data_IF_661395174211
#
_entry.id   IF_661395174211
#
_cell.length_a   1.000
_cell.length_b   1.000
_cell.length_c   1.000
_cell.angle_alpha   90.00
_cell.angle_beta   90.00
_cell.angle_gamma   90.00
#
_symmetry.space_group_name_H-M   'P 1'
#
loop_
_entity.id
_entity.type
_entity.pdbx_description
1 polymer ?
#
# COMPACT_ATOMS: atom_id res chain seq x y z
N UNK A 1 -24.98 -48.49 19.88
CA UNK A 1 -24.41 -48.65 17.96
C UNK A 1 -25.15 -47.32 17.45
N UNK A 2 -26.02 -46.82 17.13
CA UNK A 2 -26.46 -45.99 16.43
C UNK A 2 -26.55 -45.02 17.23
N UNK A 3 -26.49 -44.17 18.08
CA UNK A 3 -25.39 -43.16 18.98
C UNK A 3 -24.02 -42.76 18.89
N UNK A 4 -22.97 -43.92 18.92
CA UNK A 4 -21.93 -44.00 18.96
C UNK A 4 -21.34 -43.44 17.37
N UNK A 5 -22.17 -43.66 16.45
CA UNK A 5 -22.16 -43.49 15.04
C UNK A 5 -22.45 -42.84 14.49
N UNK A 6 -23.18 -41.40 15.12
CA UNK A 6 -23.78 -40.15 15.02
C UNK A 6 -22.63 -39.31 15.65
N UNK A 7 -22.48 -39.86 16.74
CA UNK A 7 -21.14 -38.86 17.10
C UNK A 7 -19.52 -39.25 16.18
N UNK A 8 -19.30 -40.42 15.65
CA UNK A 8 -18.57 -40.12 14.91
C UNK A 8 -18.70 -39.52 13.77
N UNK A 9 -19.42 -39.77 12.98
CA UNK A 9 -20.18 -39.01 11.99
C UNK A 9 -19.64 -37.33 12.21
N UNK A 10 -20.35 -36.80 13.22
CA UNK A 10 -20.18 -35.40 13.50
C UNK A 10 -18.62 -34.69 13.69
N UNK A 11 -17.87 -35.70 14.39
CA UNK A 11 -16.41 -36.00 14.47
C UNK A 11 -15.35 -35.41 13.43
N UNK A 12 -16.10 -36.74 12.07
CA UNK A 12 -15.48 -36.58 10.98
C UNK A 12 -15.60 -35.26 9.85
N UNK A 13 -17.15 -34.67 10.58
CA UNK A 13 -17.92 -33.47 9.53
C UNK A 13 -16.82 -32.64 10.26
N UNK A 14 -16.65 -32.15 11.49
CA UNK A 14 -16.04 -31.49 11.86
C UNK A 14 -14.65 -31.08 11.64
N UNK A 15 -13.76 -32.43 11.16
CA UNK A 15 -12.24 -32.07 10.80
C UNK A 15 -11.92 -31.65 9.55
N UNK A 16 -12.73 -32.13 8.34
CA UNK A 16 -13.00 -31.35 7.64
C UNK A 16 -13.09 -29.75 7.21
N UNK A 17 -13.91 -28.99 7.93
CA UNK A 17 -14.13 -28.08 8.11
C UNK A 17 -13.36 -27.25 8.82
N UNK A 18 -12.63 -27.86 9.76
CA UNK A 18 -11.47 -27.20 10.69
C UNK A 18 -9.97 -27.18 9.56
N UNK A 19 -10.46 -28.40 9.04
CA UNK A 19 -9.30 -28.22 8.70
C UNK A 19 -9.03 -26.96 6.91
N UNK A 20 -10.23 -27.09 6.34
CA UNK A 20 -10.49 -26.06 5.60
C UNK A 20 -10.13 -24.12 6.15
N UNK A 21 -10.47 -24.14 6.63
CA UNK A 21 -10.82 -23.21 7.91
C UNK A 21 -9.10 -22.28 8.11
N UNK A 22 -8.22 -23.24 8.48
CA UNK A 22 -6.59 -23.36 9.13
C UNK A 22 -6.16 -23.10 7.70
N UNK A 23 -6.67 -23.61 6.40
CA UNK A 23 -6.05 -23.72 4.98
C UNK A 23 -6.37 -21.93 4.16
N UNK A 24 -7.71 -21.81 4.69
CA UNK A 24 -7.96 -20.29 4.71
C UNK A 24 -7.60 -19.39 4.98
N UNK A 25 -6.93 -19.80 6.20
CA UNK A 25 -6.47 -18.81 7.00
C UNK A 25 -5.19 -18.49 6.80
N UNK A 26 -4.14 -19.55 6.07
CA UNK A 26 -3.03 -19.36 5.68
C UNK A 26 -3.29 -18.40 4.19
N UNK A 27 -4.15 -18.90 3.37
CA UNK A 27 -4.31 -18.56 1.88
C UNK A 27 -4.23 -16.60 2.44
N UNK A 28 -5.29 -16.69 3.39
CA UNK A 28 -5.42 -14.94 3.64
C UNK A 28 -4.04 -14.22 4.36
N UNK A 29 -3.47 -14.92 5.62
CA UNK A 29 -2.64 -14.40 5.90
C UNK A 29 -0.84 -14.13 4.81
N UNK A 30 -1.12 -15.04 3.61
CA UNK A 30 -0.53 -15.04 2.77
C UNK A 30 -0.52 -13.80 1.45
N UNK A 31 -2.10 -13.26 1.35
CA UNK A 31 -2.49 -12.17 0.54
C UNK A 31 -2.38 -11.21 1.78
N UNK A 32 -2.57 -11.16 2.92
CA UNK A 32 -2.15 -10.14 3.39
C UNK A 32 -0.55 -9.37 3.95
N UNK A 33 0.43 -10.39 3.57
CA UNK A 33 1.93 -10.26 3.25
C UNK A 33 1.97 -9.42 1.79
N UNK A 34 1.33 -9.76 0.50
CA UNK A 34 1.50 -9.26 -0.90
C UNK A 34 0.55 -8.25 -0.70
N UNK A 35 -0.69 -7.48 -0.01
CA UNK A 35 -1.16 -6.34 0.25
C UNK A 35 0.19 -5.56 0.53
N UNK A 36 0.36 -5.88 2.36
CA UNK A 36 1.24 -4.86 2.72
C UNK A 36 2.58 -4.74 2.21
N UNK A 37 3.49 -5.58 0.86
CA UNK A 37 4.13 -5.66 0.53
C UNK A 37 3.53 -4.03 -1.17
N UNK A 38 2.92 -4.42 -1.62
CA UNK A 38 2.03 -3.58 -2.34
C UNK A 38 2.27 -2.24 -1.93
N UNK A 39 1.84 -1.84 -0.61
CA UNK A 39 1.75 -0.66 0.06
C UNK A 39 2.98 -0.30 0.28
N UNK A 40 4.32 -0.73 0.96
CA UNK A 40 5.05 -0.64 1.37
C UNK A 40 6.29 -0.27 -0.12
N UNK A 41 5.85 -0.65 -1.46
CA UNK A 41 5.94 -0.44 -2.72
C UNK A 41 5.34 0.93 -3.34
N UNK A 42 4.50 1.06 -2.91
CA UNK A 42 3.83 2.53 -3.49
C UNK A 42 4.11 3.79 -2.39
N UNK A 43 4.46 3.27 -1.54
CA UNK A 43 4.67 4.44 -0.17
C UNK A 43 6.64 4.37 -0.53
N UNK A 44 7.60 3.76 -0.90
CA UNK A 44 8.62 4.17 -1.72
C UNK A 44 9.00 4.99 -2.71
N UNK A 45 8.02 4.59 -3.87
CA UNK A 45 7.90 5.43 -5.09
C UNK A 45 7.03 6.60 -4.38
N UNK A 46 6.32 7.06 -3.50
CA UNK A 46 6.06 8.35 -3.26
C UNK A 46 7.33 8.88 -2.52
N UNK A 47 7.87 8.46 -1.81
CA UNK A 47 9.12 8.84 -1.20
C UNK A 47 10.10 9.46 -2.48
N UNK A 48 10.71 8.26 -3.47
CA UNK A 48 11.24 8.86 -4.52
C UNK A 48 11.35 9.96 -5.02
N UNK A 49 9.87 10.01 -5.09
CA UNK A 49 8.74 11.00 -6.62
C UNK A 49 9.33 12.19 -5.77
N UNK A 50 9.63 12.63 -4.43
CA UNK A 50 9.74 14.01 -4.14
C UNK A 50 11.53 14.09 -4.17
N UNK A 51 12.22 13.06 -4.39
CA UNK A 51 13.74 13.43 -5.05
C UNK A 51 14.03 13.51 -6.55
N UNK A 52 12.71 12.48 -7.48
CA UNK A 52 12.63 13.35 -9.15
C UNK A 52 11.89 14.24 -9.26
N UNK A 53 11.37 15.03 -8.33
CA UNK A 53 11.09 16.91 -8.53
C UNK A 53 12.07 17.48 -8.44
N UNK A 54 13.08 17.20 -7.58
CA UNK A 54 14.33 17.58 -7.64
C UNK A 54 15.32 17.76 -8.63
N UNK A 55 15.51 16.32 -9.49
CA UNK A 55 16.29 15.92 -10.83
C UNK A 55 15.49 16.86 -11.70
N UNK A 56 14.31 16.38 -12.27
CA UNK A 56 13.83 16.71 -13.41
C UNK A 56 13.41 18.41 -13.06
N UNK A 57 13.45 19.18 -11.83
CA UNK A 57 13.80 20.90 -12.01
C UNK A 57 15.24 20.69 -12.21
N UNK A 58 16.24 19.85 -11.91
CA UNK A 58 17.75 20.52 -12.64
C UNK A 58 17.97 20.39 -13.75
N UNK A 59 17.43 18.83 -14.84
CA UNK A 59 16.88 18.33 -15.97
C UNK A 59 17.07 20.14 -16.84
N UNK A 60 15.78 20.61 -16.33
CA UNK A 60 15.18 21.91 -17.00
C UNK A 60 16.27 22.86 -16.72
N UNK A 61 16.95 23.09 -16.05
CA UNK A 61 17.88 24.20 -15.68
C UNK A 61 19.45 23.80 -16.23
N UNK A 62 19.58 22.18 -16.69
CA UNK A 62 20.82 22.10 -18.24
C UNK A 62 20.16 22.21 -19.06
N UNK A 63 19.11 21.88 -19.16
CA UNK A 63 18.55 22.03 -21.07
C UNK A 63 18.25 23.74 -21.11
N UNK A 64 18.05 24.77 -20.40
CA UNK A 64 17.79 25.93 -20.34
C UNK A 64 19.03 27.14 -20.44
N UNK A 65 19.23 28.06 -21.31
CA UNK A 65 20.20 28.78 -21.37
C UNK A 65 19.74 30.19 -20.73
N UNK A 66 20.35 31.60 -20.00
CA UNK A 66 21.77 31.66 -19.65
C UNK A 66 21.18 31.17 -18.17
N UNK A 67 22.37 30.55 -17.61
CA UNK A 67 22.65 30.04 -15.92
C UNK A 67 21.47 30.08 -14.87
N UNK A 68 21.54 28.23 -14.50
CA UNK A 68 20.55 28.20 -13.07
C UNK A 68 20.37 29.20 -12.07
N UNK A 69 21.91 29.84 -12.16
CA UNK A 69 21.66 30.29 -10.43
C UNK A 69 20.32 31.97 -10.64
N UNK A 70 20.32 32.18 -11.41
CA UNK A 70 19.72 33.08 -11.68
C UNK A 70 17.77 32.76 -12.26
N UNK A 71 17.67 31.62 -11.99
CA UNK A 71 15.74 31.03 -12.92
C UNK A 71 15.05 31.21 -11.26
N UNK A 72 13.96 31.90 -11.55
CA UNK A 72 12.92 31.70 -10.31
C UNK A 72 12.57 30.36 -11.13
N UNK A 73 12.67 28.99 -10.37
CA UNK A 73 11.97 27.49 -10.46
C UNK A 73 10.56 28.26 -9.97
N UNK A 74 8.87 27.78 -10.22
CA UNK A 74 8.17 27.39 -9.63
C UNK A 74 8.26 27.36 -8.37
N UNK A 75 7.89 28.29 -7.10
CA UNK A 75 8.39 28.18 -5.71
C UNK A 75 6.69 27.46 -5.81
N UNK A 76 6.87 26.03 -5.43
CA UNK A 76 5.81 24.84 -5.25
C UNK A 76 5.63 24.87 -3.71
N UNK A 77 5.57 25.87 -2.97
CA UNK A 77 5.49 25.62 -1.56
C UNK A 77 4.17 24.42 -1.53
N UNK A 78 4.38 23.51 -1.52
CA UNK A 78 3.67 22.53 -1.44
C UNK A 78 4.28 21.65 -0.06
N UNK A 79 2.83 21.57 0.60
CA UNK A 79 3.11 20.57 1.97
C UNK A 79 4.00 19.74 1.52
N UNK A 80 5.45 19.53 2.97
CA UNK A 80 6.24 19.02 2.52
C UNK A 80 5.60 17.45 3.33
N UNK A 81 5.32 16.94 2.54
CA UNK A 81 4.77 14.78 3.34
C UNK A 81 5.82 14.10 2.96
N UNK A 82 7.00 14.64 3.41
CA UNK A 82 8.58 13.54 3.15
C UNK A 82 8.54 12.51 4.99
N UNK A 83 8.04 13.69 5.94
CA UNK A 83 7.85 13.41 7.22
C UNK A 83 6.61 12.14 7.63
N UNK A 84 5.85 12.37 6.53
CA UNK A 84 4.71 11.33 6.66
C UNK A 84 4.39 9.89 6.01
N UNK A 85 5.70 10.15 5.19
CA UNK A 85 6.00 8.63 4.26
C UNK A 85 6.53 7.75 5.15
N UNK A 86 7.46 8.05 5.68
CA UNK A 86 8.80 6.79 6.51
C UNK A 86 8.03 6.42 7.10
N UNK A 87 7.00 6.71 8.66
CA UNK A 87 6.25 6.08 9.47
C UNK A 87 5.13 5.46 9.05
N UNK A 88 4.65 5.67 7.64
CA UNK A 88 3.73 4.85 7.04
C UNK A 88 4.11 3.41 6.05
N UNK A 89 5.49 3.47 5.54
CA UNK A 89 6.36 2.13 5.22
C UNK A 89 6.63 1.50 6.16
N UNK A 90 6.94 2.02 7.26
CA UNK A 90 7.06 1.35 8.96
C UNK A 90 6.09 0.49 8.98
N UNK A 91 4.32 1.32 9.16
CA UNK A 91 3.06 0.34 9.56
C UNK A 91 3.43 -0.70 8.41
N UNK A 92 2.94 -0.44 7.05
CA UNK A 92 2.83 -1.86 6.36
C UNK A 92 4.27 -2.23 6.53
N UNK A 93 5.29 -2.25 6.66
CA UNK A 93 6.00 -3.17 7.05
C UNK A 93 6.26 -4.20 7.88
N UNK A 94 5.51 -3.66 9.51
CA UNK A 94 5.67 -4.43 10.08
C UNK A 94 3.57 -5.61 10.16
N UNK A 95 3.05 -4.69 9.55
CA UNK A 95 1.80 -5.48 9.41
C UNK A 95 2.36 -7.03 8.39
N UNK A 96 3.34 -6.47 7.10
CA UNK A 96 3.60 -7.28 6.57
C UNK A 96 4.26 -8.84 8.00
N UNK A 97 5.35 -8.09 8.45
CA UNK A 97 5.94 -9.15 9.90
C UNK A 97 4.71 -9.47 10.59
N UNK A 98 3.41 -9.05 11.01
CA UNK A 98 2.56 -9.71 12.12
C UNK A 98 1.68 -10.51 11.12
N UNK A 99 1.53 -10.36 9.65
CA UNK A 99 1.47 -11.55 8.61
C UNK A 99 1.95 -12.87 8.35
N UNK A 100 3.01 -12.46 8.36
CA UNK A 100 4.06 -13.65 8.10
C UNK A 100 4.32 -14.24 9.48
N UNK A 101 4.32 -13.92 10.61
CA UNK A 101 4.21 -14.68 11.85
C UNK A 101 3.24 -15.09 12.01
N UNK A 102 2.25 -14.93 12.05
CA UNK A 102 0.67 -15.45 11.75
C UNK A 102 0.44 -16.36 11.32
N UNK A 103 0.94 -16.54 10.06
CA UNK A 103 0.96 -17.48 9.17
C UNK A 103 1.46 -18.63 9.40
N UNK A 104 2.90 -18.45 10.72
CA UNK A 104 3.79 -19.79 10.73
C UNK A 104 2.68 -20.48 11.85
N UNK A 105 1.83 -19.86 12.72
CA UNK A 105 1.00 -20.16 13.82
C UNK A 105 0.05 -21.39 13.66
N UNK A 106 0.04 -21.49 12.34
CA UNK A 106 -1.00 -22.29 11.70
C UNK A 106 -0.48 -23.69 11.65
N UNK A 107 0.71 -23.96 11.15
CA UNK A 107 1.36 -25.28 11.41
C UNK A 107 1.59 -25.40 12.35
N UNK A 108 1.73 -26.70 13.22
CA UNK A 108 1.93 -27.43 14.71
C UNK A 108 3.19 -27.59 14.73
N UNK A 109 3.93 -27.14 13.78
CA UNK A 109 5.33 -27.14 14.41
C UNK A 109 6.19 -25.79 14.52
N UNK A 110 5.34 -24.97 14.28
CA UNK A 110 6.15 -23.55 15.29
C UNK A 110 4.35 -23.06 15.78
N UNK A 111 3.80 -24.00 16.60
CA UNK A 111 2.92 -23.75 17.60
C UNK A 111 3.53 -23.12 19.06
N UNK A 112 4.84 -22.76 19.06
CA UNK A 112 5.54 -22.51 20.54
C UNK A 112 6.17 -21.11 19.94
N UNK A 113 5.96 -20.71 18.63
CA UNK A 113 6.09 -19.08 17.90
C UNK A 113 5.28 -17.77 18.39
N UNK A 114 4.21 -18.49 19.43
CA UNK A 114 3.43 -17.73 19.65
C UNK A 114 3.34 -16.06 20.27
N UNK A 115 4.76 -16.13 20.70
CA UNK A 115 5.59 -15.09 21.50
C UNK A 115 6.06 -14.13 20.39
N UNK A 116 6.77 -15.15 19.19
CA UNK A 116 7.22 -13.92 18.28
C UNK A 116 5.86 -13.38 17.04
N UNK A 117 4.87 -14.07 16.89
CA UNK A 117 3.30 -13.39 16.43
C UNK A 117 3.33 -12.18 17.47
N UNK A 118 3.26 -12.47 18.82
CA UNK A 118 2.69 -10.78 19.43
C UNK A 118 3.82 -9.80 19.58
N UNK A 119 5.15 -10.28 19.45
CA UNK A 119 6.20 -9.03 19.25
C UNK A 119 6.09 -8.39 18.06
N UNK A 120 5.47 -9.07 16.56
CA UNK A 120 5.45 -8.79 15.43
C UNK A 120 4.13 -7.77 15.72
N UNK A 121 3.17 -8.47 16.38
CA UNK A 121 1.39 -7.43 16.72
C UNK A 121 1.78 -6.17 17.35
N UNK A 122 2.42 -5.98 18.81
CA UNK A 122 2.95 -5.05 19.37
C UNK A 122 3.72 -4.18 18.67
N UNK A 123 4.84 -4.40 18.00
CA UNK A 123 5.39 -3.22 16.56
C UNK A 123 4.39 -2.93 16.00
N UNK A 124 3.40 -3.78 15.14
CA UNK A 124 2.28 -3.48 14.22
C UNK A 124 1.48 -2.18 15.27
N UNK A 125 1.27 -2.44 16.45
CA UNK A 125 0.58 -1.30 17.14
C UNK A 125 1.28 -0.30 17.70
N UNK A 126 2.32 -0.39 17.92
CA UNK A 126 3.59 1.09 18.05
C UNK A 126 3.80 1.52 17.15
N UNK A 127 4.04 1.29 16.10
CA UNK A 127 3.99 1.74 14.65
C UNK A 127 2.85 2.91 14.27
N UNK A 128 1.41 2.15 14.43
CA UNK A 128 0.62 2.89 14.03
C UNK A 128 0.46 3.86 14.94
N UNK A 129 0.39 3.63 16.38
CA UNK A 129 0.22 4.67 17.72
C UNK A 129 1.28 5.90 17.84
N UNK A 130 2.54 5.35 17.00
CA UNK A 130 3.77 6.53 16.88
C UNK A 130 3.57 7.44 15.66
N UNK A 131 2.25 7.36 14.94
CA UNK A 131 2.37 7.54 13.39
C UNK A 131 1.97 9.26 13.36
N UNK A 132 2.68 10.42 12.85
CA UNK A 132 2.39 11.71 12.75
C UNK A 132 0.45 11.79 12.07
N UNK A 133 0.03 12.55 12.64
CA UNK A 133 -1.79 13.06 12.17
C UNK A 133 -2.20 11.79 12.27
N UNK A 134 -2.13 10.83 13.21
CA UNK A 134 -3.25 9.68 13.44
C UNK A 134 -4.69 9.89 13.62
N UNK A 135 -5.06 9.52 12.70
CA UNK A 135 -7.04 9.63 12.43
C UNK A 135 -7.89 9.38 13.54
N UNK A 136 -8.97 9.94 14.21
CA UNK A 136 -9.74 9.55 15.55
C UNK A 136 -9.97 8.12 15.33
N UNK A 137 -10.63 7.96 14.07
CA UNK A 137 -11.37 6.32 14.05
C UNK A 137 -10.34 5.43 14.19
N UNK A 138 -9.24 5.70 13.88
CA UNK A 138 -8.00 4.94 13.95
C UNK A 138 -7.31 4.51 15.68
N UNK A 139 -7.37 5.77 15.99
CA UNK A 139 -6.81 6.47 17.45
C UNK A 139 -8.04 5.06 18.35
N UNK A 140 -9.37 5.19 17.71
CA UNK A 140 -10.38 4.62 19.19
C UNK A 140 -10.00 3.15 18.48
N UNK A 141 -9.79 2.75 17.49
CA UNK A 141 -10.10 1.31 17.65
C UNK A 141 -8.68 0.78 17.81
N UNK A 142 -7.62 0.96 17.67
CA UNK A 142 -6.27 0.52 18.17
C UNK A 142 -6.01 -0.24 19.18
N UNK A 143 -6.35 0.50 20.34
CA UNK A 143 -6.33 -0.39 21.68
C UNK A 143 -7.25 -1.45 21.62
N UNK A 144 -8.62 -1.41 21.24
CA UNK A 144 -9.03 -2.95 20.88
C UNK A 144 -8.07 -4.07 20.32
N UNK A 145 -7.50 -4.08 19.58
CA UNK A 145 -6.40 -5.07 19.05
C UNK A 145 -5.41 -5.48 20.05
N UNK A 146 -4.53 -4.71 20.98
CA UNK A 146 -3.92 -5.18 21.92
C UNK A 146 -4.61 -5.97 23.27
N UNK A 147 -5.56 -5.56 23.48
CA UNK A 147 -6.77 -5.95 23.87
C UNK A 147 -6.86 -7.55 24.00
N UNK A 148 -7.69 -8.33 22.59
CA UNK A 148 -7.78 -9.47 22.13
C UNK A 148 -6.21 -10.21 21.79
N UNK A 149 -4.74 -9.25 21.88
CA UNK A 149 -3.87 -10.34 21.79
C UNK A 149 -3.46 -10.57 22.84
N UNK A 150 -3.62 -9.77 24.05
CA UNK A 150 -3.26 -10.51 25.53
C UNK A 150 -4.30 -11.30 25.73
N UNK A 151 -5.64 -11.76 25.54
CA UNK A 151 -6.60 -12.82 25.86
C UNK A 151 -6.44 -13.88 24.69
N UNK A 152 -5.82 -13.62 23.87
CA UNK A 152 -5.31 -15.13 22.71
C UNK A 152 -4.42 -15.63 23.05
N UNK A 153 -3.52 -15.15 23.70
CA UNK A 153 -1.75 -15.94 24.01
C UNK A 153 -2.28 -16.42 25.29
N UNK A 154 -3.42 -16.22 26.33
CA UNK A 154 -3.64 -17.16 27.06
C UNK A 154 -4.17 -17.98 26.84
N UNK A 155 -5.06 -18.17 25.96
CA UNK A 155 -5.85 -19.16 25.82
C UNK A 155 -5.68 -20.42 24.60
N UNK A 156 -4.43 -19.85 23.67
CA UNK A 156 -4.10 -20.67 22.93
C UNK A 156 -4.93 -20.88 22.00
N UNK A 157 -5.66 -20.20 21.23
CA UNK A 157 -6.90 -20.67 20.26
C UNK A 157 -6.13 -19.98 19.17
N UNK A 158 -6.35 -21.06 17.57
CA UNK A 158 -6.27 -20.37 16.53
C UNK A 158 -7.29 -19.98 15.97
N UNK A 159 -8.78 -19.70 16.40
CA UNK A 159 -10.05 -18.94 16.27
C UNK A 159 -9.32 -17.63 16.34
N UNK A 160 -8.98 -17.05 17.27
CA UNK A 160 -8.92 -15.76 17.82
C UNK A 160 -7.69 -14.86 17.10
N UNK A 161 -6.67 -15.79 16.51
CA UNK A 161 -5.84 -15.19 15.26
C UNK A 161 -6.43 -14.52 14.21
N UNK A 162 -7.41 -15.19 14.10
CA UNK A 162 -8.06 -14.72 12.99
C UNK A 162 -8.87 -13.39 13.05
N UNK A 163 -9.55 -13.29 14.17
CA UNK A 163 -10.17 -11.85 14.71
C UNK A 163 -9.47 -10.79 14.90
N UNK A 164 -8.11 -11.71 15.94
CA UNK A 164 -7.03 -10.03 15.66
C UNK A 164 -6.68 -10.01 14.28
N UNK A 165 -6.27 -10.89 13.37
CA UNK A 165 -6.18 -10.27 11.87
C UNK A 165 -7.10 -9.25 11.40
N UNK A 166 -8.05 -9.67 11.89
CA UNK A 166 -9.37 -9.02 11.40
C UNK A 166 -9.45 -7.43 11.78
N UNK A 167 -9.33 -7.35 13.35
CA UNK A 167 -9.26 -6.18 13.82
C UNK A 167 -7.87 -5.17 13.26
N UNK A 168 -7.22 -6.01 12.97
CA UNK A 168 -6.00 -5.60 12.81
C UNK A 168 -5.90 -5.11 10.87
N UNK A 169 -6.70 -5.55 10.48
CA UNK A 169 -7.23 -5.04 8.96
C UNK A 169 -7.92 -4.18 8.57
N UNK A 170 -9.18 -3.62 9.80
CA UNK A 170 -10.06 -2.74 10.18
C UNK A 170 -9.09 -1.45 10.65
N UNK A 171 -7.86 -1.68 11.07
CA UNK A 171 -7.59 -0.60 11.89
C UNK A 171 -6.29 0.12 10.69
N UNK A 172 -6.19 -0.60 9.70
CA UNK A 172 -5.19 -0.31 8.65
C UNK A 172 -6.39 0.07 7.52
N UNK A 173 -7.08 -0.47 6.97
CA UNK A 173 -8.22 0.04 6.57
C UNK A 173 -8.84 1.27 6.75
N UNK A 174 -9.28 1.74 8.02
CA UNK A 174 -9.74 2.94 8.46
C UNK A 174 -8.18 4.00 8.10
N UNK A 175 -7.13 3.54 8.38
CA UNK A 175 -5.97 4.44 8.17
C UNK A 175 -5.62 5.10 6.67
N UNK A 176 -5.85 3.87 5.75
CA UNK A 176 -6.27 4.09 4.78
C UNK A 176 -7.00 4.92 4.04
N UNK A 177 -8.29 4.78 4.37
CA UNK A 177 -9.69 5.61 4.09
C UNK A 177 -9.52 7.52 4.38
N UNK A 178 -8.80 7.10 5.63
CA UNK A 178 -8.50 8.50 5.93
C UNK A 178 -7.50 9.49 5.17
N UNK A 179 -6.60 8.35 4.80
CA UNK A 179 -5.31 9.17 4.08
C UNK A 179 -5.39 9.41 2.56
N UNK A 180 -6.09 7.99 2.04
CA UNK A 180 -6.63 8.38 0.82
C UNK A 180 -6.44 9.56 0.06
N UNK A 181 -7.53 10.51 0.51
CA UNK A 181 -7.58 11.78 -0.29
C UNK A 181 -6.17 12.73 -0.52
N UNK A 182 -5.46 12.56 0.80
CA UNK A 182 -3.81 13.22 0.94
C UNK A 182 -3.17 12.48 0.23
N UNK A 183 -2.76 11.47 0.03
CA UNK A 183 -1.78 10.70 -1.67
C UNK A 183 -2.63 11.35 -2.38
N UNK A 184 -3.87 11.28 -2.51
CA UNK A 184 -4.23 11.91 -4.10
C UNK A 184 -3.43 13.42 -4.27
N UNK A 185 -3.62 14.11 -3.28
CA UNK A 185 -3.76 15.43 -3.49
C UNK A 185 -2.23 15.85 -3.40
N UNK A 186 -1.34 14.87 -2.93
CA UNK A 186 0.12 14.96 -2.67
C UNK A 186 0.48 14.82 -4.18
N UNK A 187 0.09 13.78 -4.54
CA UNK A 187 0.40 12.82 -6.31
C UNK A 187 -0.32 14.13 -7.37
N UNK A 188 -1.17 14.90 -7.31
CA UNK A 188 -1.55 16.02 -8.01
C UNK A 188 -0.67 17.14 -7.95
N UNK A 189 -0.50 17.24 -6.45
CA UNK A 189 0.33 18.47 -6.53
C UNK A 189 1.91 18.60 -7.15
N UNK A 190 2.63 17.38 -6.93
CA UNK A 190 3.64 17.27 -7.58
C UNK A 190 3.57 16.91 -9.03
N UNK A 191 2.66 16.40 -9.53
CA UNK A 191 2.55 16.21 -11.34
C UNK A 191 1.74 17.69 -11.78
N UNK A 192 1.23 18.44 -11.16
CA UNK A 192 0.45 19.46 -11.72
C UNK A 192 1.64 20.33 -11.80
N UNK A 193 1.92 20.57 -10.78
CA UNK A 193 3.80 21.43 -10.49
C UNK A 193 4.25 21.42 -11.83
N UNK A 194 4.89 19.93 -11.78
CA UNK A 194 6.00 19.89 -12.99
C UNK A 194 4.95 20.17 -14.04
N UNK A 195 4.13 19.65 -14.56
CA UNK A 195 3.45 19.87 -15.69
C UNK A 195 3.34 21.47 -16.04
N UNK A 196 2.80 22.59 -15.32
CA UNK A 196 2.81 23.70 -14.50
C UNK A 196 4.01 23.97 -15.27
N UNK A 197 5.42 23.97 -14.45
CA UNK A 197 6.58 24.58 -14.77
C UNK A 197 7.06 24.50 -15.92
N UNK A 198 6.68 23.49 -16.79
CA UNK A 198 7.13 22.97 -18.09
C UNK A 198 7.13 24.24 -19.12
N UNK A 199 5.72 24.66 -18.64
CA UNK A 199 5.13 26.02 -19.80
C UNK A 199 5.49 27.20 -19.22
N UNK A 200 6.13 27.58 -17.99
CA UNK A 200 6.71 29.19 -17.67
C UNK A 200 7.71 29.01 -18.15
N UNK A 201 8.83 28.16 -18.13
CA UNK A 201 10.38 28.18 -18.86
C UNK A 201 10.07 29.31 -20.33
N UNK A 202 10.50 30.49 -20.98
CA UNK A 202 10.66 31.20 -22.16
C UNK A 202 11.10 30.09 -23.37
N UNK A 203 10.39 29.71 -24.49
CA UNK A 203 11.17 29.45 -25.38
C UNK A 203 12.40 29.34 -25.93
N UNK A 204 12.95 30.84 -26.11
CA UNK A 204 13.82 30.83 -26.07
C UNK A 204 15.23 30.44 -25.09
N UNK A 205 14.54 30.06 -24.22
CA UNK A 205 16.08 29.80 -23.64
C UNK A 205 16.34 28.39 -23.47
N UNK A 206 15.47 27.29 -24.13
CA UNK A 206 15.56 26.41 -24.83
C UNK A 206 17.10 25.98 -25.48
N UNK A 207 17.86 24.97 -24.96
CA UNK A 207 18.98 24.10 -25.97
C UNK A 207 18.32 23.28 -26.59
N UNK A 208 18.27 23.87 -28.22
CA UNK A 208 17.52 22.67 -29.16
C UNK A 208 18.46 22.15 -29.66
N UNK A 209 19.40 21.85 -29.56
CA UNK A 209 20.45 21.26 -30.17
C UNK A 209 20.80 19.96 -28.99
N UNK A 210 20.82 20.34 -27.99
CA UNK A 210 20.63 19.12 -26.38
C UNK A 210 19.54 18.51 -26.96
N UNK A 211 18.05 19.44 -27.28
CA UNK A 211 16.74 18.26 -27.13
C UNK A 211 16.85 17.57 -28.68
N UNK A 212 17.22 18.13 -29.79
CA UNK A 212 17.51 17.54 -31.03
C UNK A 212 17.88 16.36 -30.94
N UNK A 213 18.84 15.87 -29.88
CA UNK A 213 20.03 14.64 -29.68
C UNK A 213 19.08 13.89 -29.05
N UNK A 214 17.61 14.72 -28.08
CA UNK A 214 16.91 13.53 -27.40
C UNK A 214 15.77 12.95 -28.24
N UNK A 215 15.60 13.90 -29.28
CA UNK A 215 14.01 13.39 -30.13
C UNK A 215 14.69 13.40 -31.56
N UNK A 216 14.47 12.58 -32.14
CA UNK A 216 15.19 12.24 -33.36
C UNK A 216 13.58 12.29 -34.16
N UNK A 217 13.34 13.24 -34.14
CA UNK A 217 11.50 13.43 -35.29
C UNK A 217 12.69 13.98 -36.38
N UNK A 218 11.53 14.37 -37.35
CA UNK A 218 11.88 14.50 -38.60
C UNK A 218 11.28 16.60 -39.07
N UNK A 219 11.61 17.05 -37.30
CA UNK A 219 11.30 18.53 -37.31
C UNK A 219 12.73 19.12 -37.46
N UNK A 220 12.92 20.45 -37.90
CA UNK A 220 14.13 20.99 -38.04
C UNK A 220 13.65 22.27 -37.89
N UNK A 221 12.43 22.68 -37.50
CA UNK A 221 12.21 24.13 -36.91
C UNK A 221 12.62 23.91 -35.08
N UNK A 222 12.96 25.27 -34.67
CA UNK A 222 13.39 25.33 -33.57
C UNK A 222 12.12 25.33 -32.08
N UNK A 223 10.90 26.09 -32.54
CA UNK A 223 10.05 26.43 -31.83
C UNK A 223 8.88 24.70 -31.88
N UNK A 224 9.39 24.04 -32.89
CA UNK A 224 8.63 22.94 -32.99
C UNK A 224 9.44 21.92 -32.31
N UNK A 225 10.31 22.12 -32.41
CA UNK A 225 11.02 20.63 -31.44
C UNK A 225 11.15 21.04 -29.96
N UNK A 226 10.94 22.81 -29.31
CA UNK A 226 10.61 22.60 -28.28
C UNK A 226 9.30 22.41 -27.57
N UNK A 227 8.44 22.72 -28.43
CA UNK A 227 6.80 22.04 -28.36
C UNK A 227 6.60 21.03 -28.27
N UNK A 228 7.42 19.96 -29.22
CA UNK A 228 7.48 18.24 -28.78
C UNK A 228 7.98 18.49 -27.94
N UNK A 229 8.83 18.40 -27.41
CA UNK A 229 9.74 18.00 -25.98
C UNK A 229 8.72 18.58 -24.81
N UNK A 230 8.36 19.48 -24.54
CA UNK A 230 7.50 19.97 -23.34
C UNK A 230 5.82 18.88 -23.72
N UNK A 231 5.35 18.93 -24.65
CA UNK A 231 4.39 17.27 -24.96
C UNK A 231 4.09 16.24 -24.84
N UNK A 232 5.88 15.79 -25.11
CA UNK A 232 6.18 14.29 -24.63
C UNK A 232 6.44 14.47 -23.05
N UNK A 233 7.36 15.61 -22.82
CA UNK A 233 7.17 15.51 -21.11
C UNK A 233 5.94 15.28 -20.45
N UNK A 234 5.31 16.23 -20.48
CA UNK A 234 3.85 16.18 -20.12
C UNK A 234 3.04 15.33 -20.25
N UNK A 235 3.09 15.00 -21.49
CA UNK A 235 2.22 12.92 -21.82
C UNK A 235 2.82 12.22 -20.53
N UNK A 236 4.22 11.80 -20.91
CA UNK A 236 4.76 11.18 -19.45
C UNK A 236 4.84 11.67 -18.10
N UNK A 237 4.93 12.73 -17.77
CA UNK A 237 4.35 13.13 -16.31
C UNK A 237 2.67 12.47 -16.45
N UNK A 238 1.88 12.77 -16.90
CA UNK A 238 0.41 12.58 -16.53
C UNK A 238 0.28 11.29 -16.82
N UNK A 239 1.40 10.35 -17.42
CA UNK A 239 1.11 8.81 -17.62
C UNK A 239 1.50 7.93 -15.89
N UNK A 240 2.04 9.00 -15.74
CA UNK A 240 3.09 8.67 -14.53
C UNK A 240 2.32 8.89 -13.30
N UNK A 241 1.80 9.76 -13.09
CA UNK A 241 0.47 10.30 -12.31
C UNK A 241 -0.77 9.35 -12.58
N UNK A 242 -1.19 9.31 -13.26
CA UNK A 242 -2.06 8.52 -13.75
C UNK A 242 -1.99 6.60 -13.55
N UNK A 243 -0.74 6.29 -13.33
CA UNK A 243 -0.13 4.94 -12.93
C UNK A 243 -0.20 4.73 -11.66
N UNK A 244 0.13 5.70 -10.71
CA UNK A 244 0.49 5.94 -9.39
C UNK A 244 -0.96 6.29 -8.77
N UNK A 245 -1.72 6.82 -9.84
CA UNK A 245 -3.41 7.17 -8.64
C UNK A 245 -3.85 5.88 -8.83
N UNK A 246 -3.74 5.10 -9.97
CA UNK A 246 -4.51 3.85 -10.00
C UNK A 246 -3.75 2.77 -9.27
N UNK A 247 -2.47 3.29 -8.88
CA UNK A 247 -1.56 1.49 -7.74
C UNK A 247 -2.13 1.95 -6.45
N UNK A 248 -2.62 3.01 -5.93
CA UNK A 248 -3.32 3.64 -4.92
C UNK A 248 -4.66 3.14 -4.95
N UNK A 249 -5.45 3.18 -5.93
CA UNK A 249 -6.82 2.83 -5.98
C UNK A 249 -6.92 1.15 -5.87
N UNK A 250 -6.00 0.71 -6.15
CA UNK A 250 -6.08 -0.89 -6.95
C UNK A 250 -5.40 -1.17 -4.84
N UNK A 251 -4.83 -0.98 -4.29
CA UNK A 251 -4.29 -1.00 -2.89
C UNK A 251 -5.15 -1.06 -2.40
N UNK A 252 -6.14 -0.05 -1.95
CA UNK A 252 -7.40 0.14 -1.45
C UNK A 252 -8.52 -1.13 -1.50
N UNK A 253 -8.35 -1.22 -3.01
CA UNK A 253 -9.38 -2.80 -3.03
C UNK A 253 -9.19 -3.85 -2.91
N UNK A 254 -7.63 -3.77 -2.79
CA UNK A 254 -7.08 -4.93 -1.68
C UNK A 254 -6.94 -5.04 -0.55
N UNK A 255 -6.97 -3.93 0.19
CA UNK A 255 -6.96 -4.21 1.71
C UNK A 255 -8.45 -3.94 2.10
N UNK A 256 -9.31 -3.76 1.36
CA UNK A 256 -11.03 -3.96 1.57
C UNK A 256 -11.40 -5.70 1.45
N UNK A 257 -10.79 -6.03 0.49
CA UNK A 257 -11.05 -7.49 -0.17
C UNK A 257 -10.62 -8.35 0.92
N UNK A 258 -9.05 -8.10 1.22
CA UNK A 258 -8.29 -8.53 2.40
C UNK A 258 -9.17 -8.46 3.93
N UNK A 259 -9.67 -7.16 4.20
CA UNK A 259 -10.00 -7.17 5.61
C UNK A 259 -11.76 -7.79 5.45
N UNK A 260 -12.46 -7.69 4.23
CA UNK A 260 -13.64 -8.89 4.05
C UNK A 260 -13.43 -10.36 4.20
N UNK A 261 -12.45 -10.93 3.95
CA UNK A 261 -12.12 -12.28 3.99
C UNK A 261 -11.30 -12.29 5.29
N UNK A 262 -10.77 -11.81 5.87
CA UNK A 262 -10.43 -11.92 7.34
C UNK A 262 -11.59 -11.75 8.07
N UNK A 263 -12.54 -10.76 8.38
CA UNK A 263 -14.22 -10.77 8.52
C UNK A 263 -14.78 -12.02 8.45
N UNK A 264 -14.70 -12.98 7.36
CA UNK A 264 -15.74 -13.51 6.87
C UNK A 264 -14.99 -15.24 7.58
N UNK A 265 -13.74 -15.27 7.72
CA UNK A 265 -13.24 -15.80 8.74
C UNK A 265 -12.98 -15.91 10.17
N UNK A 266 -13.07 -14.39 10.36
CA UNK A 266 -13.28 -14.55 12.10
C UNK A 266 -15.39 -15.01 12.73
N UNK A 267 -15.69 -15.04 11.58
CA UNK A 267 -16.98 -15.53 11.74
C UNK A 267 -17.10 -16.81 12.37
N UNK A 268 -18.48 -17.31 13.31
CA UNK A 268 -18.99 -18.73 13.94
C UNK A 268 -19.17 -19.80 12.85
N UNK A 269 -19.49 -19.24 11.48
CA UNK A 269 -19.70 -19.94 10.35
C UNK A 269 -18.92 -19.12 9.29
N UNK A 270 -18.34 -19.59 8.69
CA UNK A 270 -17.53 -19.27 7.51
C UNK A 270 -18.13 -18.80 6.02
N UNK A 271 -18.48 -17.99 5.68
CA UNK A 271 -19.08 -18.45 4.13
C UNK A 271 -17.69 -18.27 3.34
N UNK A 272 -17.22 -19.99 3.40
CA UNK A 272 -16.13 -20.49 2.36
C UNK A 272 -16.01 -19.45 0.47
N UNK A 273 -16.80 -19.44 0.22
CA UNK A 273 -17.28 -19.12 -1.03
C UNK A 273 -16.56 -17.13 -1.18
N UNK A 274 -17.54 -16.89 -0.10
CA UNK A 274 -16.61 -15.34 -0.33
C UNK A 274 -15.18 -15.23 0.23
N UNK A 275 -14.68 -15.70 1.01
CA UNK A 275 -13.42 -15.87 1.35
C UNK A 275 -12.27 -16.42 0.47
N UNK A 276 -13.36 -17.34 -0.74
CA UNK A 276 -12.03 -17.92 -1.78
C UNK A 276 -12.39 -16.59 -3.20
N UNK A 277 -13.44 -15.81 -3.15
CA UNK A 277 -13.99 -15.13 -3.85
C UNK A 277 -12.83 -13.89 -3.79
N UNK A 278 -13.00 -13.32 -2.56
CA UNK A 278 -11.91 -12.08 -2.14
C UNK A 278 -10.52 -12.18 -2.09
N UNK A 279 -9.80 -13.62 -2.09
CA UNK A 279 -8.45 -13.73 -2.71
C UNK A 279 -8.15 -14.08 -3.79
N UNK A 280 -9.05 -14.33 -4.61
CA UNK A 280 -8.99 -14.26 -6.17
C UNK A 280 -9.00 -12.94 -6.24
N UNK A 281 -9.62 -12.00 -5.70
CA UNK A 281 -9.82 -10.37 -6.37
C UNK A 281 -8.87 -9.97 -5.82
N UNK A 282 -8.06 -9.80 -4.25
CA UNK A 282 -7.02 -9.88 -3.99
C UNK A 282 -5.60 -9.93 -5.23
N UNK A 283 -5.75 -11.43 -5.42
CA UNK A 283 -4.66 -12.04 -6.81
C UNK A 283 -4.66 -11.04 -8.21
N UNK A 284 -6.10 -10.57 -8.59
CA UNK A 284 -6.56 -10.01 -9.66
C UNK A 284 -5.81 -8.52 -9.23
N UNK A 285 -6.26 -7.55 -8.39
CA UNK A 285 -5.99 -6.73 -7.87
C UNK A 285 -4.63 -6.35 -7.71
N UNK A 286 -3.75 -7.64 -7.14
CA UNK A 286 -2.48 -7.06 -7.01
C UNK A 286 -1.55 -7.86 -8.37
N UNK A 287 -1.68 -8.36 -9.38
CA UNK A 287 -1.18 -8.84 -10.19
C UNK A 287 -0.35 -8.00 -11.36
N UNK A 288 1.05 -8.00 -10.83
CA UNK A 288 1.80 -6.82 -12.06
C UNK A 288 1.76 -6.97 -13.29
N UNK A 289 1.09 -5.84 -14.21
CA UNK A 289 0.71 -5.51 -14.95
C UNK A 289 1.70 -4.80 -15.65
#
# INVERSE_FOLDING_TARGET
MKQSLIILLVLFLTSCSSSKIIELGNATAAKGMDVSQKAQGIYATLSEQSAIDKSQQDEVKVLTHPSPSTMALPDTKASDFSRQLQPRTQAYQNLFEVYKAFSLLTDPKYADKTKDAMTALQDSYDAIEKMPDLPAEVKTKLPNVLKMAGEAVQAKEVKKNNEILYLLSEVYLELWNADKQTWNDYIDLIYNSYAQGLNTVDSKRYDVSKISQSNSGPYSDSATMILMYRLKNRDDIMKQKNALKKELDTFGQALQELTRAQAEIAKQSTDITNVISSLNKIEELLKDK
#
